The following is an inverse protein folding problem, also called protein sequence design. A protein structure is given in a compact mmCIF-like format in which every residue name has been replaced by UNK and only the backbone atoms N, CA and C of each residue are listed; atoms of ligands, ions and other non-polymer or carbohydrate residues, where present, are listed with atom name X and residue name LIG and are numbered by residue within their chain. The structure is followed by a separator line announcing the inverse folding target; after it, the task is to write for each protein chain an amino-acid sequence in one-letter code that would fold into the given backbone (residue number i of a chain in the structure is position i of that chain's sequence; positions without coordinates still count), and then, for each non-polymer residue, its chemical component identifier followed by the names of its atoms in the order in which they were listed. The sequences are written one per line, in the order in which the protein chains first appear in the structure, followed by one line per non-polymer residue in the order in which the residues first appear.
data_IF_000854248373
#
_entry.id   IF_000854248373
#
_cell.length_a   1.000
_cell.length_b   1.000
_cell.length_c   1.000
_cell.angle_alpha   90.00
_cell.angle_beta   90.00
_cell.angle_gamma   90.00
#
_symmetry.space_group_name_H-M   'P 1'
#
loop_
_entity.id
_entity.type
_entity.pdbx_description
1 polymer ?
#
# COMPACT_ATOMS: atom_id res chain seq x y z
N UNK A 1 -10.14 6.70 15.65
CA UNK A 1 -8.97 6.10 16.23
C UNK A 1 -8.05 8.11 15.94
N UNK A 2 -7.94 8.25 17.22
CA UNK A 2 -6.95 9.78 17.05
C UNK A 2 -5.43 9.49 16.71
N UNK A 3 -5.03 8.58 16.78
CA UNK A 3 -3.61 8.19 16.76
C UNK A 3 -3.67 8.38 14.91
N UNK A 4 -4.68 8.32 14.18
CA UNK A 4 -4.09 8.55 12.94
C UNK A 4 -3.77 9.95 12.26
N UNK A 5 -3.94 10.73 12.98
CA UNK A 5 -3.89 12.04 12.38
C UNK A 5 -2.79 12.65 11.79
N UNK A 6 -1.46 11.71 12.63
CA UNK A 6 -0.30 12.17 12.48
C UNK A 6 0.01 11.71 10.47
N UNK A 7 -1.22 11.05 9.88
CA UNK A 7 -0.71 10.01 8.72
C UNK A 7 -1.82 9.64 7.82
N UNK A 8 -2.85 10.04 8.04
CA UNK A 8 -4.00 10.06 7.37
C UNK A 8 -5.31 10.77 6.95
N UNK A 9 -5.22 11.34 5.43
CA UNK A 9 -6.03 12.30 5.76
C UNK A 9 -7.52 11.79 6.03
N UNK A 10 -8.64 12.38 6.31
CA UNK A 10 -9.61 12.37 7.24
C UNK A 10 -9.83 11.80 8.47
N UNK A 11 -8.93 11.90 8.89
CA UNK A 11 -8.71 11.33 10.21
C UNK A 11 -9.27 12.19 11.33
N UNK A 12 -9.90 13.22 10.83
CA UNK A 12 -10.38 14.27 12.11
C UNK A 12 -11.70 14.01 12.31
N UNK A 13 -12.17 12.61 11.79
CA UNK A 13 -13.52 11.89 11.49
C UNK A 13 -13.28 11.19 12.44
N UNK A 14 -13.07 11.35 13.66
CA UNK A 14 -12.65 10.45 14.75
C UNK A 14 -13.89 9.55 15.45
N UNK A 15 -14.16 7.98 15.10
CA UNK A 15 -15.14 7.20 15.59
C UNK A 15 -15.88 7.22 14.24
N UNK A 16 -15.73 7.80 12.92
CA UNK A 16 -16.39 7.82 11.58
C UNK A 16 -15.64 6.17 11.11
N UNK A 17 -16.79 5.55 9.90
CA UNK A 17 -15.86 4.74 9.12
C UNK A 17 -14.91 5.38 8.23
N UNK A 18 -13.91 4.54 8.07
CA UNK A 18 -13.07 5.39 7.13
C UNK A 18 -12.98 5.73 5.77
N UNK A 19 -13.87 4.71 5.17
CA UNK A 19 -13.96 4.29 3.85
C UNK A 19 -15.49 5.49 3.93
N UNK A 20 -16.16 5.58 4.56
CA UNK A 20 -17.48 6.46 4.48
C UNK A 20 -16.84 7.74 4.59
N UNK A 21 -15.84 8.34 5.70
CA UNK A 21 -15.02 9.50 5.26
C UNK A 21 -14.52 9.86 3.88
N UNK A 22 -14.07 8.89 3.70
CA UNK A 22 -13.18 8.95 2.12
C UNK A 22 -14.72 9.53 1.20
N UNK A 23 -15.35 8.85 1.26
CA UNK A 23 -16.35 8.82 0.39
C UNK A 23 -17.44 10.75 0.27
N UNK A 24 -17.18 11.20 1.81
CA UNK A 24 -17.45 12.10 1.85
C UNK A 24 -16.72 13.25 0.98
N UNK A 25 -15.44 13.37 1.29
CA UNK A 25 -14.37 13.64 0.88
C UNK A 25 -14.36 13.47 -0.98
N UNK A 26 -14.16 12.26 -1.60
CA UNK A 26 -14.30 12.34 -2.86
C UNK A 26 -15.80 11.79 -3.34
N UNK A 27 -16.64 12.65 -3.81
CA UNK A 27 -17.93 12.16 -4.10
C UNK A 27 -17.74 11.98 -5.31
N UNK A 28 -18.68 10.57 -5.69
CA UNK A 28 -18.73 10.06 -6.70
C UNK A 28 -17.74 8.52 -6.67
N UNK A 29 -16.45 8.05 -5.56
CA UNK A 29 -16.38 6.60 -5.31
C UNK A 29 -17.27 5.76 -5.22
N UNK A 30 -16.64 4.92 -5.27
CA UNK A 30 -17.90 3.37 -4.62
C UNK A 30 -16.96 3.04 -3.33
N UNK A 31 -17.03 2.75 -2.28
CA UNK A 31 -16.43 2.63 -1.37
C UNK A 31 -17.55 1.02 -0.68
N UNK A 32 -15.90 0.35 -0.48
CA UNK A 32 -17.12 -1.15 0.12
C UNK A 32 -16.13 -1.61 1.19
N UNK A 33 -17.38 -1.15 2.35
CA UNK A 33 -16.63 -1.20 4.19
C UNK A 33 -16.72 -3.12 4.24
N UNK A 34 -15.70 -3.47 4.13
CA UNK A 34 -15.62 -4.72 4.71
C UNK A 34 -13.95 -4.79 4.99
N UNK A 35 -13.71 -5.34 5.77
CA UNK A 35 -12.09 -6.11 6.33
C UNK A 35 -11.72 -6.78 5.65
N UNK A 36 -10.62 -6.58 5.28
CA UNK A 36 -9.92 -7.09 4.11
C UNK A 36 -8.81 -8.36 4.71
N UNK A 37 -9.75 -9.39 4.99
CA UNK A 37 -8.58 -10.30 5.45
C UNK A 37 -8.70 -11.35 4.48
N UNK A 38 -8.00 -12.48 4.68
CA UNK A 38 -8.03 -13.69 3.56
C UNK A 38 -9.04 -14.15 3.46
N UNK A 39 -9.72 -14.44 3.28
CA UNK A 39 -11.11 -14.88 3.50
C UNK A 39 -11.81 -14.48 2.12
N UNK A 40 -11.98 -12.76 2.81
CA UNK A 40 -12.43 -11.40 1.52
C UNK A 40 -11.10 -11.49 0.43
N UNK A 41 -9.72 -11.76 0.80
CA UNK A 41 -9.16 -11.51 -0.69
C UNK A 41 -8.86 -12.86 -1.34
N UNK A 42 -9.60 -13.93 -0.85
CA UNK A 42 -9.47 -15.54 -1.24
C UNK A 42 -11.24 -15.01 -2.59
N UNK A 43 -12.41 -14.54 -1.92
CA UNK A 43 -13.49 -14.46 -2.66
C UNK A 43 -13.70 -13.31 -3.57
N UNK A 44 -12.95 -12.44 -3.51
CA UNK A 44 -13.42 -11.32 -4.12
C UNK A 44 -12.92 -11.36 -5.28
N UNK A 45 -13.93 -10.87 -6.11
CA UNK A 45 -13.47 -10.70 -7.95
C UNK A 45 -12.69 -9.58 -7.95
N UNK A 46 -11.68 -9.36 -8.20
CA UNK A 46 -10.76 -8.28 -8.97
C UNK A 46 -10.32 -8.46 -10.33
N UNK A 47 -11.51 -9.25 -10.99
CA UNK A 47 -10.96 -9.41 -12.53
C UNK A 47 -11.67 -7.88 -13.26
N UNK A 48 -13.20 -7.45 -12.45
CA UNK A 48 -13.78 -5.81 -12.89
C UNK A 48 -12.65 -4.69 -12.79
N UNK A 49 -11.13 -4.85 -12.29
CA UNK A 49 -10.39 -3.53 -11.59
C UNK A 49 -9.62 -3.97 -12.89
N UNK A 50 -9.10 -2.61 -13.69
CA UNK A 50 -7.55 -3.03 -14.55
C UNK A 50 -6.24 -2.28 -13.30
N UNK A 51 -6.73 -1.43 -12.16
CA UNK A 51 -5.48 -1.63 -11.42
C UNK A 51 -5.72 -1.56 -10.11
N UNK A 52 -4.94 -2.74 -9.01
CA UNK A 52 -5.03 -2.79 -7.85
C UNK A 52 -3.81 -1.95 -7.19
N UNK A 53 -4.37 -0.88 -5.97
CA UNK A 53 -3.22 -0.54 -5.42
C UNK A 53 -2.94 -0.93 -4.16
N UNK A 54 -2.55 -1.61 -3.58
CA UNK A 54 -2.80 -2.71 -2.24
C UNK A 54 -2.12 -1.34 -1.00
N UNK A 55 -2.46 -0.87 -0.29
CA UNK A 55 -1.94 -0.23 0.67
C UNK A 55 -2.57 -0.33 2.45
N UNK A 56 -2.60 -2.23 2.42
CA UNK A 56 -2.66 -2.69 3.80
C UNK A 56 -1.45 -2.97 4.40
N UNK A 57 -1.96 -3.00 5.68
CA UNK A 57 -0.35 -3.45 6.82
C UNK A 57 -0.39 -4.79 6.79
N UNK A 58 -0.92 -5.59 6.40
CA UNK A 58 -1.20 -6.97 6.81
C UNK A 58 -0.60 -7.84 5.75
N UNK A 59 0.66 -8.47 6.13
CA UNK A 59 1.91 -9.30 5.10
C UNK A 59 0.68 -10.09 4.64
N UNK A 60 0.33 -11.11 5.43
CA UNK A 60 -0.15 -12.07 4.89
C UNK A 60 -1.19 -11.73 3.55
N UNK A 61 -2.20 -11.11 3.67
CA UNK A 61 -2.94 -10.21 2.74
C UNK A 61 -2.36 -10.06 1.36
N UNK A 62 -0.98 -8.82 1.74
CA UNK A 62 -0.31 -8.60 0.60
C UNK A 62 0.13 -9.74 -0.02
N UNK A 63 0.42 -10.63 0.35
CA UNK A 63 1.25 -11.72 -0.11
C UNK A 63 -0.15 -12.16 -1.10
N UNK A 64 -0.84 -12.88 -0.51
CA UNK A 64 -2.22 -13.04 -1.08
C UNK A 64 -2.98 -12.14 -2.72
N UNK A 65 -2.67 -11.00 -1.94
CA UNK A 65 -3.10 -9.89 -3.29
C UNK A 65 -1.67 -9.57 -4.67
N UNK A 66 -0.59 -10.32 -4.39
CA UNK A 66 0.43 -10.57 -4.93
C UNK A 66 0.28 -11.46 -6.03
N UNK A 67 0.45 -12.26 -5.41
CA UNK A 67 -0.55 -14.09 -6.16
C UNK A 67 -1.34 -13.39 -7.06
N UNK A 68 -2.42 -13.14 -6.37
CA UNK A 68 -3.78 -12.92 -7.77
C UNK A 68 -3.82 -12.00 -8.81
N UNK A 69 -3.15 -10.83 -8.26
CA UNK A 69 -3.02 -9.38 -8.62
C UNK A 69 -1.82 -8.91 -9.71
N UNK A 70 -0.76 -9.50 -9.55
CA UNK A 70 0.56 -9.22 -9.74
C UNK A 70 0.63 -8.28 -11.30
N UNK A 71 -0.09 -8.80 -12.60
CA UNK A 71 -0.38 -8.21 -13.24
C UNK A 71 -0.82 -6.65 -13.45
N UNK A 72 -1.86 -6.42 -12.43
CA UNK A 72 -2.67 -5.01 -12.03
C UNK A 72 -1.87 -4.31 -10.59
N UNK A 73 -1.19 -4.94 -10.25
CA UNK A 73 -0.98 -4.49 -8.70
C UNK A 73 0.14 -3.51 -8.65
N UNK A 74 0.19 -2.43 -8.14
CA UNK A 74 1.31 -1.46 -7.68
C UNK A 74 1.07 -2.00 -5.84
N UNK A 75 2.22 -1.91 -5.46
CA UNK A 75 1.90 -2.21 -3.94
C UNK A 75 2.54 -1.26 -3.07
N UNK A 76 2.48 -0.78 -2.27
CA UNK A 76 3.20 0.08 -0.96
C UNK A 76 3.46 -0.85 -0.19
N UNK A 77 4.60 -0.31 0.65
CA UNK A 77 5.57 -0.17 1.91
C UNK A 77 6.21 0.46 2.44
N UNK A 78 7.00 0.38 3.89
CA UNK A 78 7.78 1.01 4.23
C UNK A 78 7.78 2.47 4.20
N UNK A 79 6.82 3.05 4.44
CA UNK A 79 6.45 4.53 4.51
C UNK A 79 6.40 4.90 6.24
N UNK A 80 6.37 3.87 7.35
CA UNK A 80 6.34 4.16 8.55
C UNK A 80 7.70 4.34 8.72
N UNK A 81 8.44 5.25 9.88
CA UNK A 81 9.22 5.40 10.32
C UNK A 81 10.14 6.25 9.54
N UNK A 82 9.84 6.77 8.51
CA UNK A 82 10.21 8.11 7.20
C UNK A 82 9.99 9.01 7.59
N UNK A 83 11.25 10.38 6.69
CA UNK A 83 11.29 11.57 6.71
C UNK A 83 11.92 11.65 5.64
N UNK A 84 12.51 11.22 4.82
CA UNK A 84 12.99 11.74 3.48
C UNK A 84 12.17 11.35 2.23
N UNK A 85 11.24 12.28 2.06
CA UNK A 85 10.17 11.98 0.80
C UNK A 85 11.06 11.88 -0.48
N UNK A 86 11.91 12.32 -0.89
CA UNK A 86 12.88 12.31 -1.69
C UNK A 86 13.77 10.87 -1.89
N UNK A 87 13.77 9.84 -0.84
CA UNK A 87 14.14 8.66 -0.75
C UNK A 87 13.18 7.61 -1.22
N UNK A 88 11.88 8.17 -1.94
CA UNK A 88 10.90 7.19 -2.20
C UNK A 88 11.55 6.59 -3.86
N UNK A 89 11.10 5.86 -3.82
CA UNK A 89 11.62 5.00 -5.11
C UNK A 89 10.61 4.00 -5.88
N UNK A 90 10.70 3.80 -6.80
CA UNK A 90 9.34 2.84 -7.52
C UNK A 90 10.36 1.52 -8.06
N UNK A 91 10.09 0.46 -8.05
CA UNK A 91 10.88 -0.76 -8.22
C UNK A 91 9.75 -2.00 -8.45
N UNK A 92 10.84 -2.55 -9.42
CA UNK A 92 10.35 -4.22 -9.22
C UNK A 92 10.24 -4.82 -7.66
N UNK A 93 9.59 -5.62 -7.58
CA UNK A 93 9.02 -6.25 -6.10
C UNK A 93 10.81 -6.89 -5.64
N UNK A 94 11.27 -7.72 -6.78
CA UNK A 94 12.85 -8.05 -6.87
C UNK A 94 13.57 -7.14 -6.19
N UNK A 95 13.68 -6.35 -7.18
CA UNK A 95 14.65 -5.28 -6.69
C UNK A 95 14.38 -4.02 -5.42
N UNK A 96 13.65 -4.06 -4.44
CA UNK A 96 13.37 -3.15 -3.25
C UNK A 96 14.58 -3.81 -2.40
N UNK A 97 14.97 -2.63 -1.79
CA UNK A 97 16.14 -2.99 -0.79
C UNK A 97 15.87 -1.97 0.67
N UNK A 98 16.78 -1.85 1.82
CA UNK A 98 16.15 -0.87 2.69
C UNK A 98 14.87 -1.10 3.43
N UNK A 99 13.80 -1.81 3.27
CA UNK A 99 12.74 -1.53 3.53
C UNK A 99 12.57 -3.66 3.98
N UNK A 100 12.13 -3.69 5.37
CA UNK A 100 11.90 -4.69 6.26
C UNK A 100 11.15 -5.54 5.86
N UNK A 101 9.61 -4.70 5.58
CA UNK A 101 8.49 -5.62 4.47
C UNK A 101 8.69 -6.06 3.24
N UNK A 102 8.89 -5.07 2.82
CA UNK A 102 9.32 -5.43 1.48
C UNK A 102 10.16 -6.84 1.21
N UNK A 103 11.46 -6.91 2.57
CA UNK A 103 12.12 -8.12 2.30
C UNK A 103 11.64 -9.65 3.10
N UNK A 104 10.11 -9.10 3.80
CA UNK A 104 9.63 -10.08 4.56
C UNK A 104 8.61 -10.38 3.30
N UNK A 105 8.42 -9.98 2.67
CA UNK A 105 7.13 -9.76 1.07
C UNK A 105 8.16 -11.00 0.23
N UNK A 106 9.73 -10.58 -0.21
CA UNK A 106 10.41 -11.22 -1.02
C UNK A 106 10.80 -12.53 -0.53
N UNK A 107 11.30 -13.09 0.70
CA UNK A 107 10.80 -13.75 1.04
C UNK A 107 9.98 -15.30 1.12
N UNK A 108 8.98 -14.49 1.35
CA UNK A 108 7.78 -15.54 1.48
C UNK A 108 7.13 -16.02 0.32
N UNK A 109 7.28 -14.94 -0.50
CA UNK A 109 7.00 -15.55 -2.49
C UNK A 109 8.11 -16.36 -2.92
N UNK A 110 9.40 -15.54 -2.41
CA UNK A 110 10.35 -17.10 -2.82
C UNK A 110 9.84 -18.41 -1.94
N UNK A 111 9.90 -18.77 -0.86
CA UNK A 111 9.12 -19.98 0.03
C UNK A 111 8.07 -20.34 -1.35
N UNK A 112 7.21 -19.66 -1.59
CA UNK A 112 6.16 -19.93 -2.25
C UNK A 112 6.63 -20.45 -3.78
N UNK A 113 7.67 -20.30 -4.16
CA UNK A 113 7.89 -20.58 -5.43
C UNK A 113 7.73 -19.35 -6.64
N UNK A 114 6.81 -18.42 -5.97
CA UNK A 114 6.46 -17.22 -6.71
C UNK A 114 7.13 -16.49 -7.59
N UNK A 115 7.14 -16.34 -9.16
CA UNK A 115 8.60 -15.67 -9.86
C UNK A 115 8.26 -14.84 -10.40
N UNK A 116 6.61 -14.45 -10.63
CA UNK A 116 6.28 -13.22 -11.31
C UNK A 116 6.61 -11.94 -10.66
N UNK A 117 6.67 -10.60 -11.16
CA UNK A 117 6.92 -9.27 -10.88
C UNK A 117 5.59 -8.60 -10.92
N UNK A 118 5.70 -7.44 -10.03
CA UNK A 118 5.06 -6.36 -9.79
C UNK A 118 5.60 -5.00 -9.19
N UNK A 119 5.10 -3.63 -9.24
CA UNK A 119 5.88 -2.80 -8.75
C UNK A 119 5.51 -2.30 -7.67
N UNK A 120 6.33 -1.80 -7.20
CA UNK A 120 6.73 -2.16 -5.82
C UNK A 120 6.72 0.10 -5.12
N UNK A 121 6.10 0.79 -4.79
CA UNK A 121 6.14 1.78 -3.95
C UNK A 121 7.14 1.69 -2.81
N UNK A 122 8.25 2.11 -2.66
CA UNK A 122 9.29 1.69 -1.07
C UNK A 122 9.91 2.71 -0.60
N UNK A 123 11.09 2.80 0.83
CA UNK A 123 12.27 3.49 0.63
C UNK A 123 12.93 2.74 1.18
N UNK A 124 14.08 3.21 0.57
CA UNK A 124 15.45 2.24 1.34
C UNK A 124 15.91 3.03 2.52
N UNK A 125 15.52 4.19 3.12
CA UNK A 125 15.53 5.23 4.08
C UNK A 125 15.63 4.19 5.56
N UNK A 126 16.84 4.21 6.43
CA UNK A 126 17.31 3.38 7.29
C UNK A 126 16.04 4.10 8.62
N UNK A 127 15.68 3.11 9.47
CA UNK A 127 14.62 3.32 10.69
C UNK A 127 15.81 4.23 11.77
N UNK A 128 15.10 5.31 11.46
CA UNK A 128 16.65 6.18 12.86
C UNK A 128 15.94 6.09 14.62
N UNK A 129 14.67 5.49 14.35
CA UNK A 129 13.72 5.78 15.84
C UNK A 129 12.76 4.37 16.24
N UNK A 130 13.68 3.66 17.38
CA UNK A 130 12.31 2.49 17.99
C UNK A 130 10.45 2.43 17.79
N UNK A 131 10.74 3.59 18.06
CA UNK A 131 9.17 3.49 18.25
C UNK A 131 8.69 3.53 16.85
N UNK A 132 7.01 3.60 16.93
CA UNK A 132 6.55 3.68 15.74
C UNK A 132 5.83 4.62 15.53
N UNK A 133 6.47 5.82 14.35
CA UNK A 133 6.35 6.84 14.08
C UNK A 133 6.17 6.57 12.89
N UNK A 134 5.11 7.88 12.24
CA UNK A 134 5.21 7.55 11.16
C UNK A 134 4.80 10.21 10.82
N UNK A 135 5.12 10.09 9.40
CA UNK A 135 4.79 11.67 9.03
C UNK A 135 4.31 11.69 8.11
N UNK A 136 2.80 12.67 8.03
CA UNK A 136 2.17 12.65 7.05
C UNK A 136 2.69 13.15 5.04
N UNK A 137 3.76 13.67 5.60
CA UNK A 137 5.14 14.15 4.46
C UNK A 137 4.96 13.15 3.33
N UNK A 138 5.74 12.28 4.26
CA UNK A 138 6.13 10.68 3.53
C UNK A 138 4.84 9.98 3.37
N UNK A 139 3.81 9.66 3.79
CA UNK A 139 2.98 8.93 3.86
C UNK A 139 1.83 9.74 2.36
N UNK A 140 1.91 10.29 2.72
CA UNK A 140 0.97 11.10 1.35
C UNK A 140 2.21 11.44 0.30
N UNK A 141 3.18 11.66 0.29
CA UNK A 141 4.10 11.36 -0.92
C UNK A 141 4.20 10.33 -1.52
N UNK A 142 4.18 9.35 -0.60
CA UNK A 142 3.64 7.60 -0.84
C UNK A 142 2.84 7.43 -1.82
N UNK A 143 1.60 8.08 -1.10
CA UNK A 143 0.76 7.87 -1.82
C UNK A 143 0.23 8.24 -3.19
N UNK A 144 1.16 9.99 -3.10
CA UNK A 144 0.73 10.24 -4.66
C UNK A 144 1.98 9.86 -5.56
N UNK A 145 3.28 8.97 -5.63
CA UNK A 145 3.84 8.26 -6.31
C UNK A 145 2.88 7.15 -6.58
N UNK A 146 2.25 6.43 -5.92
CA UNK A 146 1.14 4.97 -6.25
C UNK A 146 0.41 6.04 -7.27
N UNK A 147 0.00 6.96 -7.37
CA UNK A 147 -1.19 7.43 -7.72
C UNK A 147 -0.55 7.98 -9.19
N UNK A 148 0.60 8.09 -9.17
CA UNK A 148 1.82 8.53 -10.80
C UNK A 148 1.60 7.41 -11.40
N UNK A 149 2.34 6.35 -10.93
CA UNK A 149 2.48 5.05 -11.58
C UNK A 149 1.07 4.48 -11.76
N UNK A 150 0.43 4.64 -11.23
CA UNK A 150 -1.23 4.10 -11.83
C UNK A 150 -1.94 4.76 -12.93
N UNK A 151 -1.34 6.58 -13.03
CA UNK A 151 -1.96 7.13 -14.22
C UNK A 151 -0.92 6.48 -15.45
N UNK A 152 0.13 6.09 -15.24
CA UNK A 152 1.51 6.20 -16.30
C UNK A 152 0.74 4.92 -16.91
N UNK A 153 0.05 4.24 -16.28
CA UNK A 153 -0.11 2.74 -16.53
C UNK A 153 -1.55 2.59 -17.53
N UNK A 154 -2.55 3.32 -17.09
CA UNK A 154 -3.69 4.08 -17.89
C UNK A 154 -3.40 4.93 -19.28
N UNK A 155 -2.42 5.38 -19.06
CA UNK A 155 -1.99 6.64 -20.66
C UNK A 155 -1.67 5.62 -21.53
N UNK A 156 -1.11 4.63 -21.09
CA UNK A 156 0.08 3.57 -21.98
C UNK A 156 -0.53 2.38 -22.14
#
# INVERSE_FOLDING_TARGET
DETNQNRQIGSHAVGEVKTETLAKLYPGIHTIQQKMDMAWVESFDFVPYDIVIDAADTTKVKIEVAKKCYKKLIMSVGSAKRFETNKIEVASIWKTHGDALARKIRNELKKAKFDRNFTVVFSPEEDKCKEKGSFVGVTGAFGLTICSEAIKRIIT
#
